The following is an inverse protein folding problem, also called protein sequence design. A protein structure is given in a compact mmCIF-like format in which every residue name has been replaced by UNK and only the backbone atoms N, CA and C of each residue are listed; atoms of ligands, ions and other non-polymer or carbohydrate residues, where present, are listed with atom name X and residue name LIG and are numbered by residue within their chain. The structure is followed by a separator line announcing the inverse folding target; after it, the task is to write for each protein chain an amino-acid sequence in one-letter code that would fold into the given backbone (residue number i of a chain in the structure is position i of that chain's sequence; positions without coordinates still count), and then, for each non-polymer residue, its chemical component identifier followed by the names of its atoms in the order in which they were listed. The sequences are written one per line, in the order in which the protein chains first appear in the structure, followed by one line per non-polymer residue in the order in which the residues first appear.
data_IF_024977347791
#
_entry.id   IF_024977347791
#
_cell.length_a   1.000
_cell.length_b   1.000
_cell.length_c   1.000
_cell.angle_alpha   90.00
_cell.angle_beta   90.00
_cell.angle_gamma   90.00
#
_symmetry.space_group_name_H-M   'P 1'
#
loop_
_entity.id
_entity.type
_entity.pdbx_description
1 polymer ?
#
# COMPACT_ATOMS: atom_id res chain seq x y z
N UNK A 1 47.47 16.33 -20.52
CA UNK A 1 46.27 17.25 -19.68
C UNK A 1 45.70 16.76 -20.01
N UNK A 2 44.84 16.22 -18.14
CA UNK A 2 43.79 15.65 -18.05
C UNK A 2 42.53 16.58 -18.20
N UNK A 3 41.87 16.82 -19.55
CA UNK A 3 40.50 17.70 -19.93
C UNK A 3 39.49 16.97 -18.13
N UNK A 4 39.31 18.15 -17.49
CA UNK A 4 38.51 17.47 -15.89
C UNK A 4 37.13 18.44 -16.70
N UNK A 5 36.12 17.26 -16.78
CA UNK A 5 34.81 17.75 -17.10
C UNK A 5 33.71 18.73 -16.11
N UNK A 6 33.24 19.98 -16.55
CA UNK A 6 32.86 20.64 -15.83
C UNK A 6 31.28 19.38 -15.14
N UNK A 7 31.00 20.02 -14.42
CA UNK A 7 29.58 19.19 -13.58
C UNK A 7 28.42 19.84 -14.48
N UNK A 8 27.52 19.24 -14.82
CA UNK A 8 26.25 19.63 -15.23
C UNK A 8 26.15 19.08 -16.93
N UNK A 9 25.45 18.12 -17.44
CA UNK A 9 24.62 17.97 -18.76
C UNK A 9 26.02 17.78 -19.33
N UNK A 10 26.54 16.78 -19.47
CA UNK A 10 27.60 17.12 -20.63
C UNK A 10 26.74 15.73 -21.34
N UNK A 11 26.36 16.30 -23.20
CA UNK A 11 26.23 15.26 -23.94
C UNK A 11 26.86 14.13 -24.11
N UNK A 12 26.59 13.15 -24.65
CA UNK A 12 27.51 12.02 -23.89
C UNK A 12 28.63 12.50 -25.26
N UNK A 13 30.01 12.82 -24.71
CA UNK A 13 31.30 13.38 -25.77
C UNK A 13 31.80 12.40 -26.15
N UNK A 14 31.50 11.86 -27.18
CA UNK A 14 32.19 11.00 -28.48
C UNK A 14 33.14 11.33 -28.51
N UNK A 15 34.51 10.56 -28.74
CA UNK A 15 35.87 11.14 -29.00
C UNK A 15 36.22 11.57 -30.34
N UNK A 16 36.84 12.28 -30.57
CA UNK A 16 37.29 12.66 -31.95
C UNK A 16 37.74 11.34 -32.75
N UNK A 17 38.37 10.78 -32.30
CA UNK A 17 38.83 9.56 -32.86
C UNK A 17 38.14 8.21 -33.52
N UNK A 18 36.91 8.07 -32.84
CA UNK A 18 35.87 7.15 -33.15
C UNK A 18 35.38 7.54 -34.55
N UNK A 19 35.08 9.17 -34.92
CA UNK A 19 35.06 9.57 -35.78
C UNK A 19 35.88 9.10 -36.61
N UNK A 20 37.29 9.82 -36.49
CA UNK A 20 38.36 9.97 -37.50
C UNK A 20 38.45 8.52 -38.05
N UNK A 21 38.39 7.44 -36.88
CA UNK A 21 38.48 5.71 -37.59
C UNK A 21 37.26 5.41 -38.32
N UNK A 22 36.11 6.11 -37.61
CA UNK A 22 34.74 5.70 -38.83
C UNK A 22 35.12 5.99 -40.57
N UNK A 23 35.34 7.32 -40.59
CA UNK A 23 35.95 7.72 -42.09
C UNK A 23 36.64 6.83 -42.61
N UNK A 24 37.86 6.67 -41.46
CA UNK A 24 38.90 5.68 -42.04
C UNK A 24 38.44 4.35 -42.78
N UNK A 25 37.64 3.72 -42.59
CA UNK A 25 37.35 2.07 -42.56
C UNK A 25 36.05 1.98 -43.03
N UNK A 26 34.97 3.31 -43.27
CA UNK A 26 34.19 3.25 -44.09
C UNK A 26 33.00 2.11 -42.76
N UNK A 27 32.99 2.30 -41.62
CA UNK A 27 32.30 1.43 -40.42
C UNK A 27 31.05 2.87 -40.00
N UNK A 28 29.70 2.32 -39.77
CA UNK A 28 28.41 3.34 -38.92
C UNK A 28 29.19 3.23 -37.67
N UNK A 29 29.15 4.86 -37.37
CA UNK A 29 29.03 5.20 -35.97
C UNK A 29 27.51 5.12 -35.47
N UNK A 30 27.16 4.49 -34.40
CA UNK A 30 25.95 4.67 -33.83
C UNK A 30 25.64 5.22 -32.32
N UNK A 31 24.91 6.18 -32.72
CA UNK A 31 24.82 7.15 -30.95
C UNK A 31 23.70 6.53 -30.79
N UNK A 32 23.75 6.17 -29.25
CA UNK A 32 22.46 5.84 -28.57
C UNK A 32 22.72 6.64 -27.29
N UNK A 33 21.56 7.59 -27.74
CA UNK A 33 21.38 8.59 -26.18
C UNK A 33 20.26 7.77 -25.62
N UNK A 34 20.41 7.16 -24.22
CA UNK A 34 19.74 7.26 -23.43
C UNK A 34 19.34 8.63 -22.80
N UNK A 35 17.81 8.65 -23.31
CA UNK A 35 17.55 9.98 -22.29
C UNK A 35 17.18 9.11 -20.89
N UNK A 36 17.78 9.49 -20.22
CA UNK A 36 17.12 9.26 -18.56
C UNK A 36 16.25 10.20 -18.10
N UNK A 37 14.89 10.16 -18.31
CA UNK A 37 13.63 11.02 -18.20
C UNK A 37 13.75 11.40 -16.56
N UNK A 38 14.66 12.46 -16.74
CA UNK A 38 14.93 12.94 -15.54
C UNK A 38 13.20 13.13 -14.65
N UNK A 39 12.25 13.86 -14.95
CA UNK A 39 11.15 14.35 -15.35
C UNK A 39 10.35 12.65 -14.85
N UNK A 40 10.59 11.74 -15.33
CA UNK A 40 9.66 10.64 -15.08
C UNK A 40 9.27 10.05 -13.54
N UNK A 41 8.42 10.70 -13.05
CA UNK A 41 7.63 10.77 -11.61
C UNK A 41 8.35 9.29 -11.63
N UNK A 42 8.28 9.08 -10.16
CA UNK A 42 8.93 7.34 -9.82
C UNK A 42 7.29 6.80 -9.68
N UNK A 43 7.26 5.56 -10.40
CA UNK A 43 5.46 4.55 -9.97
C UNK A 43 5.63 4.73 -8.58
N UNK A 44 6.40 4.55 -7.37
CA UNK A 44 6.11 4.79 -5.88
C UNK A 44 5.01 5.74 -5.54
N UNK A 45 5.54 7.21 -6.26
CA UNK A 45 4.49 8.12 -5.92
C UNK A 45 3.25 8.16 -6.26
N UNK A 46 2.18 6.88 -7.22
CA UNK A 46 1.14 6.74 -7.02
C UNK A 46 0.43 5.48 -6.50
N UNK A 47 1.56 4.67 -6.35
CA UNK A 47 1.14 3.72 -5.39
C UNK A 47 1.33 3.74 -3.77
N UNK A 48 1.64 4.88 -3.50
CA UNK A 48 1.88 5.01 -2.13
C UNK A 48 0.61 5.65 -1.57
N UNK A 49 -0.32 6.40 -3.02
CA UNK A 49 -1.56 6.49 -1.95
C UNK A 49 -2.60 6.05 -2.35
N UNK A 50 -2.47 4.56 -2.98
CA UNK A 50 -3.45 3.54 -2.82
C UNK A 50 -3.20 2.34 -1.79
N UNK A 51 -1.95 2.43 -1.31
CA UNK A 51 -1.55 1.92 -0.27
C UNK A 51 -2.00 2.15 1.00
N UNK A 52 -2.02 3.61 1.38
CA UNK A 52 -2.54 4.30 2.15
C UNK A 52 -4.01 3.58 2.49
N UNK A 53 -5.08 3.97 1.43
CA UNK A 53 -6.10 4.44 0.84
C UNK A 53 -6.98 2.76 1.37
N UNK A 54 -6.10 1.89 1.16
CA UNK A 54 -6.23 0.05 0.88
C UNK A 54 -6.05 -0.29 2.66
N UNK A 55 -5.04 -0.06 3.35
CA UNK A 55 -4.68 -0.06 4.46
C UNK A 55 -6.02 0.08 5.57
N UNK A 56 -6.31 1.60 5.24
CA UNK A 56 -7.33 2.07 5.85
C UNK A 56 -8.94 1.60 5.71
N UNK A 57 -9.01 1.00 4.76
CA UNK A 57 -10.69 0.64 4.25
C UNK A 57 -10.24 -0.86 5.03
N UNK A 58 -8.80 -1.75 5.13
CA UNK A 58 -8.91 -2.80 5.49
C UNK A 58 -8.93 -2.79 7.20
N UNK A 59 -8.59 -1.94 7.91
CA UNK A 59 -8.36 -1.62 9.47
C UNK A 59 -9.43 -1.37 9.68
N UNK A 60 -10.81 -0.94 8.61
CA UNK A 60 -11.81 -0.52 9.45
C UNK A 60 -12.66 -1.38 9.01
N UNK A 61 -12.49 -1.90 8.10
CA UNK A 61 -13.50 -3.53 8.31
C UNK A 61 -12.87 -4.61 9.35
N UNK A 62 -11.55 -4.35 9.43
CA UNK A 62 -11.49 -5.44 10.62
C UNK A 62 -11.64 -5.58 11.51
N UNK A 63 -12.05 -3.98 11.98
CA UNK A 63 -12.32 -3.22 13.48
C UNK A 63 -14.06 -3.47 13.64
N UNK A 64 -14.65 -3.45 12.53
CA UNK A 64 -16.05 -3.61 12.72
C UNK A 64 -16.44 -5.27 12.78
N UNK A 65 -15.60 -6.11 11.95
CA UNK A 65 -15.98 -7.07 12.04
C UNK A 65 -14.99 -7.71 13.41
N UNK A 66 -13.89 -7.48 13.90
CA UNK A 66 -14.15 -7.78 15.74
C UNK A 66 -15.09 -7.35 16.30
N UNK A 67 -15.85 -6.64 16.39
CA UNK A 67 -16.84 -5.77 16.97
C UNK A 67 -17.65 -6.43 17.30
N UNK A 68 -18.23 -6.84 15.91
CA UNK A 68 -19.31 -7.70 15.71
C UNK A 68 -19.02 -9.19 16.25
N UNK A 69 -17.91 -9.43 15.78
CA UNK A 69 -17.74 -10.97 16.50
C UNK A 69 -17.70 -11.15 18.17
N UNK A 70 -17.53 -9.85 18.78
CA UNK A 70 -17.09 -9.49 20.38
C UNK A 70 -18.53 -9.75 20.81
N UNK A 71 -19.51 -8.85 20.08
CA UNK A 71 -21.01 -8.79 20.52
C UNK A 71 -21.47 -10.01 20.22
N UNK A 72 -21.36 -10.93 19.00
CA UNK A 72 -22.18 -12.24 18.81
C UNK A 72 -21.50 -13.33 19.57
N UNK A 73 -19.91 -13.23 20.39
CA UNK A 73 -20.11 -14.09 21.14
C UNK A 73 -20.69 -13.81 22.30
N UNK A 74 -20.84 -12.61 22.88
CA UNK A 74 -20.97 -11.83 23.95
C UNK A 74 -22.76 -12.16 24.36
N UNK A 75 -23.19 -12.12 23.35
CA UNK A 75 -24.62 -12.19 22.93
C UNK A 75 -24.89 -13.69 23.20
N UNK A 76 -24.35 -14.95 22.43
CA UNK A 76 -23.85 -16.61 22.65
C UNK A 76 -23.73 -16.66 24.11
N UNK A 77 -22.94 -16.21 24.85
CA UNK A 77 -22.68 -16.71 25.67
C UNK A 77 -23.96 -16.05 27.27
N UNK A 78 -24.39 -15.29 26.70
CA UNK A 78 -25.40 -14.67 27.65
C UNK A 78 -27.03 -15.57 27.59
N UNK A 79 -27.72 -15.66 26.45
CA UNK A 79 -28.24 -16.66 26.02
C UNK A 79 -27.65 -18.21 26.41
N UNK A 80 -26.60 -18.80 26.14
CA UNK A 80 -26.19 -19.66 26.63
C UNK A 80 -26.49 -19.93 28.32
N UNK A 81 -25.96 -18.89 28.88
CA UNK A 81 -26.28 -18.82 30.73
C UNK A 81 -27.56 -18.63 31.02
N UNK A 82 -28.33 -17.79 30.34
CA UNK A 82 -29.68 -17.48 30.34
C UNK A 82 -30.97 -18.77 30.11
N UNK A 83 -30.27 -19.20 29.67
CA UNK A 83 -31.01 -20.83 29.27
C UNK A 83 -31.04 -21.64 30.21
N UNK A 84 -29.95 -22.00 31.06
CA UNK A 84 -29.85 -22.45 31.92
C UNK A 84 -29.83 -21.97 33.40
N UNK A 85 -29.39 -20.97 33.80
CA UNK A 85 -29.62 -20.61 34.86
C UNK A 85 -31.17 -19.92 35.43
N UNK A 86 -32.38 -19.55 34.50
CA UNK A 86 -33.13 -18.58 34.70
C UNK A 86 -32.86 -17.54 34.69
N UNK A 87 -34.08 -16.37 35.34
CA UNK A 87 -33.99 -14.80 35.48
C UNK A 87 -32.58 -14.30 36.03
N UNK A 88 -31.79 -13.80 34.82
CA UNK A 88 -30.55 -13.19 35.11
C UNK A 88 -30.80 -12.02 36.30
N UNK A 89 -30.40 -12.13 37.23
CA UNK A 89 -30.61 -10.67 37.96
C UNK A 89 -28.87 -10.39 38.52
N UNK A 90 -28.81 -8.53 38.29
CA UNK A 90 -27.65 -8.34 38.57
C UNK A 90 -27.71 -6.98 39.44
N UNK A 91 -27.40 -6.81 40.32
CA UNK A 91 -27.55 -5.34 41.13
C UNK A 91 -29.14 -5.57 42.09
N UNK A 92 -29.62 -6.28 41.86
CA UNK A 92 -31.79 -6.19 42.07
C UNK A 92 -32.68 -6.03 40.91
N UNK A 93 -32.03 -5.62 39.49
CA UNK A 93 -32.86 -5.38 38.66
C UNK A 93 -32.91 -7.00 37.78
N UNK A 94 -34.06 -7.56 37.99
CA UNK A 94 -34.35 -8.73 37.29
C UNK A 94 -34.48 -8.25 35.89
N UNK A 95 -34.08 -8.88 35.11
CA UNK A 95 -34.74 -8.18 33.18
C UNK A 95 -35.22 -9.64 32.83
N UNK A 96 -36.46 -10.46 33.08
CA UNK A 96 -37.27 -11.23 33.07
C UNK A 96 -37.73 -10.97 31.23
N UNK A 97 -36.83 -11.68 30.29
CA UNK A 97 -36.66 -11.96 29.19
C UNK A 97 -37.91 -12.27 28.36
N UNK A 98 -38.91 -13.10 29.11
CA UNK A 98 -39.88 -13.86 28.46
C UNK A 98 -41.07 -13.15 28.79
N UNK A 99 -41.93 -12.64 28.31
CA UNK A 99 -43.21 -12.11 27.77
C UNK A 99 -44.11 -13.42 27.67
N UNK A 100 -44.87 -14.15 28.45
CA UNK A 100 -45.83 -15.00 27.74
C UNK A 100 -46.81 -14.31 26.96
N UNK A 101 -47.23 -14.45 26.00
CA UNK A 101 -48.22 -14.03 24.94
C UNK A 101 -49.36 -14.73 25.48
N UNK A 102 -50.12 -13.88 26.21
CA UNK A 102 -52.01 -14.25 26.67
C UNK A 102 -52.57 -13.30 25.73
#
# INVERSE_FOLDING_TARGET
MAHRDPPGIIAPHIPADAYRRAEATGQPVVIVVHTADHDGHPLGHYLFPIVIAGAGVVGVFGLVAAFVALLDFAVHTAVAIGSVAGPVSVGGITLKLARPKD
#
